data_IF_748909488155
#
_entry.id   IF_748909488155
#
_cell.length_a   1.000
_cell.length_b   1.000
_cell.length_c   1.000
_cell.angle_alpha   90.00
_cell.angle_beta   90.00
_cell.angle_gamma   90.00
#
_symmetry.space_group_name_H-M   'P 1'
#
loop_
_entity.id
_entity.type
_entity.pdbx_description
1 polymer ?
#
# COMPACT_ATOMS: atom_id res chain seq x y z
N UNK A 1 0.01 -0.94 -4.05
CA UNK A 1 -0.11 -1.75 -2.66
C UNK A 1 1.20 -2.18 -2.60
N UNK A 2 1.75 -1.61 -0.94
CA UNK A 2 2.90 -2.21 -0.61
C UNK A 2 2.29 -3.37 0.72
N UNK A 3 2.56 -4.36 0.45
CA UNK A 3 3.27 -5.49 1.36
C UNK A 3 4.35 -5.44 2.01
N UNK A 4 5.41 -4.99 1.98
CA UNK A 4 6.97 -4.86 2.55
C UNK A 4 7.39 -6.03 1.98
N UNK A 5 8.49 -6.16 2.63
CA UNK A 5 9.78 -6.79 2.05
C UNK A 5 9.52 -7.84 3.08
N UNK A 6 9.83 -9.46 2.43
CA UNK A 6 10.29 -10.40 3.31
C UNK A 6 11.12 -10.69 4.56
N UNK A 7 11.45 -11.11 5.85
CA UNK A 7 12.28 -10.83 6.72
C UNK A 7 13.82 -11.46 5.76
N UNK A 8 14.71 -11.71 6.30
CA UNK A 8 16.08 -12.18 5.74
C UNK A 8 15.78 -13.55 5.71
N UNK A 9 16.33 -14.38 4.53
CA UNK A 9 16.43 -15.78 4.60
C UNK A 9 14.89 -16.45 3.76
N UNK A 10 13.89 -15.73 3.88
CA UNK A 10 12.91 -15.68 3.09
C UNK A 10 12.42 -15.48 1.74
N UNK A 11 12.23 -16.97 0.95
CA UNK A 11 12.30 -16.60 -0.59
C UNK A 11 10.96 -15.48 -0.83
N UNK A 12 11.62 -14.15 -1.77
CA UNK A 12 10.82 -13.84 -2.20
C UNK A 12 9.04 -14.36 -2.68
N UNK A 13 9.35 -15.42 -3.90
CA UNK A 13 8.19 -16.34 -4.15
C UNK A 13 7.54 -16.41 -2.80
N UNK A 14 7.61 -17.36 -2.46
CA UNK A 14 7.31 -18.06 -1.11
C UNK A 14 6.35 -17.11 -0.66
N UNK A 15 7.45 -16.08 -0.38
CA UNK A 15 6.64 -14.68 0.56
C UNK A 15 5.22 -13.63 -0.06
N UNK A 16 5.28 -13.88 -1.51
CA UNK A 16 3.77 -12.90 -2.30
C UNK A 16 2.86 -14.24 -2.57
N UNK A 17 3.20 -15.75 -2.35
CA UNK A 17 2.10 -16.64 -2.38
C UNK A 17 1.81 -17.22 -1.40
N UNK A 18 2.34 -16.30 0.14
CA UNK A 18 2.01 -16.96 1.38
C UNK A 18 0.52 -16.04 1.69
N UNK A 19 -0.42 -16.12 2.57
CA UNK A 19 -1.72 -16.06 3.09
C UNK A 19 -1.35 -14.84 3.98
N UNK A 20 -2.23 -13.20 4.20
CA UNK A 20 -1.60 -12.51 4.74
C UNK A 20 -2.00 -12.84 6.55
N UNK A 21 -1.26 -12.38 7.40
CA UNK A 21 -1.87 -12.76 8.83
C UNK A 21 -2.77 -12.07 9.10
N UNK A 22 -3.68 -11.92 10.56
CA UNK A 22 -4.58 -11.40 11.06
C UNK A 22 -4.72 -10.25 10.81
N UNK A 23 -3.26 -9.39 11.68
CA UNK A 23 -3.02 -7.74 11.38
C UNK A 23 -2.79 -7.45 10.42
N UNK A 24 -2.05 -8.09 9.01
CA UNK A 24 -2.03 -7.26 7.69
C UNK A 24 -3.30 -7.90 7.12
N UNK A 25 -4.12 -8.02 7.10
CA UNK A 25 -5.69 -8.21 6.79
C UNK A 25 -6.76 -6.99 6.87
N UNK A 26 -6.34 -6.44 8.52
CA UNK A 26 -6.57 -5.12 8.45
C UNK A 26 -6.07 -4.16 7.85
N UNK A 27 -4.78 -4.41 7.65
CA UNK A 27 -3.71 -2.79 7.18
C UNK A 27 -4.25 -3.20 5.52
N UNK A 28 -4.39 -4.17 4.94
CA UNK A 28 -4.52 -4.34 3.67
C UNK A 28 -5.80 -3.90 3.48
N UNK A 29 -6.95 -4.36 4.37
CA UNK A 29 -8.18 -3.57 3.75
C UNK A 29 -8.74 -2.24 3.70
N UNK A 30 -7.81 -1.47 4.37
CA UNK A 30 -7.46 0.36 4.99
C UNK A 30 -7.00 0.33 3.41
N UNK A 31 -6.00 -0.13 2.74
CA UNK A 31 -5.31 0.06 1.76
C UNK A 31 -6.03 -0.03 0.43
N UNK A 32 -6.74 -1.25 0.35
CA UNK A 32 -8.00 -1.66 -0.82
C UNK A 32 -8.59 -0.39 -1.03
N UNK A 33 -9.50 -0.43 -0.17
CA UNK A 33 -10.49 1.52 0.11
C UNK A 33 -9.90 2.15 -0.60
N UNK A 34 -8.82 2.68 0.65
CA UNK A 34 -7.83 4.01 -0.26
C UNK A 34 -7.57 4.02 -1.91
N UNK A 35 -7.13 2.53 -2.65
CA UNK A 35 -6.80 2.14 -3.67
C UNK A 35 -8.26 2.25 -4.80
N UNK A 36 -8.89 2.12 -4.17
CA UNK A 36 -10.29 1.78 -5.09
C UNK A 36 -10.61 3.77 -5.13
N UNK A 37 -10.27 4.11 -4.08
CA UNK A 37 -10.55 5.86 -4.26
C UNK A 37 -9.88 6.38 -5.41
N UNK A 38 -8.26 5.89 -5.10
CA UNK A 38 -7.36 6.28 -5.89
C UNK A 38 -7.72 6.30 -7.89
N UNK A 39 -8.57 4.61 -8.00
CA UNK A 39 -8.29 4.31 -9.23
C UNK A 39 -9.98 5.29 -9.68
N UNK A 40 -10.65 5.37 -8.86
CA UNK A 40 -11.42 6.37 -9.47
C UNK A 40 -11.40 7.90 -9.71
N UNK A 41 -9.96 8.19 -8.74
CA UNK A 41 -9.49 9.76 -9.40
C UNK A 41 -8.82 9.55 -10.29
N UNK A 42 -7.75 8.55 -10.39
CA UNK A 42 -6.89 8.24 -11.71
C UNK A 42 -8.00 7.93 -13.21
N UNK A 43 -8.50 7.53 -13.01
CA UNK A 43 -9.52 7.40 -14.26
C UNK A 43 -10.53 8.77 -14.44
N UNK A 44 -10.80 9.64 -13.48
CA UNK A 44 -11.60 10.49 -14.21
C UNK A 44 -11.21 11.99 -14.35
N UNK A 45 -10.04 11.99 -13.44
CA UNK A 45 -9.20 13.45 -13.35
C UNK A 45 -7.71 13.23 -13.66
N UNK A 46 -7.17 12.11 -13.90
CA UNK A 46 -6.04 11.95 -14.57
C UNK A 46 -4.75 11.39 -13.54
N UNK A 47 -3.62 10.98 -14.19
CA UNK A 47 -2.69 10.33 -13.47
C UNK A 47 -1.89 11.34 -12.35
N UNK A 48 -1.56 12.65 -12.88
CA UNK A 48 -0.93 13.60 -11.80
C UNK A 48 -1.66 14.21 -10.61
N UNK A 49 -3.32 14.31 -11.30
CA UNK A 49 -4.55 14.74 -10.16
C UNK A 49 -4.20 13.63 -8.97
N UNK A 50 -4.27 12.16 -9.40
CA UNK A 50 -4.40 11.00 -8.31
C UNK A 50 -2.68 10.65 -8.04
N UNK A 51 -2.26 10.91 -8.57
CA UNK A 51 -0.28 10.37 -8.05
C UNK A 51 -0.60 11.79 -6.49
N UNK A 52 -0.52 13.33 -6.83
CA UNK A 52 -0.41 13.89 -5.94
C UNK A 52 -1.23 14.00 -4.78
N UNK A 53 -2.50 13.49 -4.87
CA UNK A 53 -3.64 12.94 -3.61
C UNK A 53 -2.87 12.00 -3.22
N UNK A 54 -3.08 10.74 -3.58
CA UNK A 54 -2.79 9.44 -3.00
C UNK A 54 -1.30 8.98 -2.54
N UNK A 55 -0.25 9.55 -3.40
CA UNK A 55 1.03 9.15 -2.55
C UNK A 55 1.83 10.44 -1.96
N UNK A 56 0.79 10.52 -0.74
CA UNK A 56 1.33 11.67 0.17
C UNK A 56 1.85 11.08 0.98
N UNK A 57 3.55 11.34 1.45
CA UNK A 57 4.01 10.91 2.60
C UNK A 57 3.88 11.50 3.76
N UNK A 58 2.90 10.31 4.50
CA UNK A 58 2.51 11.28 6.38
C UNK A 58 4.22 11.82 6.66
N UNK A 59 4.09 13.05 7.09
CA UNK A 59 5.35 13.43 7.92
C UNK A 59 5.35 12.13 9.09
N UNK A 60 6.82 11.70 9.44
CA UNK A 60 7.25 11.06 10.06
C UNK A 60 7.71 12.13 11.16
N UNK A 61 6.30 11.74 12.41
CA UNK A 61 7.32 12.43 13.59
C UNK A 61 8.83 11.35 13.94
N UNK A 62 9.44 11.56 13.89
CA UNK A 62 10.87 10.74 14.96
C UNK A 62 12.19 10.75 13.68
N UNK A 63 12.44 12.29 13.52
CA UNK A 63 13.84 12.18 13.29
C UNK A 63 14.85 12.88 15.21
N UNK A 64 14.38 12.38 15.81
CA UNK A 64 15.42 12.13 17.01
C UNK A 64 17.38 11.46 16.91
#
# INVERSE_FOLDING_TARGET
IGIGRPAPGVDPAEYVLSAFTKDEVVAIGASVDRTVQALECLVIEGVEAAMNRFNIRDKQEGDE
#
